data_IF_341604428553
#
_entry.id   IF_341604428553
#
_cell.length_a   1.000
_cell.length_b   1.000
_cell.length_c   1.000
_cell.angle_alpha   90.00
_cell.angle_beta   90.00
_cell.angle_gamma   90.00
#
_symmetry.space_group_name_H-M   'P 1'
#
loop_
_entity.id
_entity.type
_entity.pdbx_description
1 polymer ?
#
# COMPACT_ATOMS: atom_id res chain seq x y z
N UNK A 1 -7.79 21.49 -9.56
CA UNK A 1 -6.83 20.94 -8.79
C UNK A 1 -5.81 20.75 -8.82
N UNK A 2 -4.26 20.85 -8.85
CA UNK A 2 -3.11 20.54 -8.78
C UNK A 2 -2.88 19.39 -8.66
N UNK A 3 -2.16 18.56 -9.55
CA UNK A 3 -2.16 16.62 -9.80
C UNK A 3 -1.63 16.65 -8.02
N UNK A 4 -0.30 17.67 -8.01
CA UNK A 4 0.57 17.22 -6.68
C UNK A 4 -1.00 17.12 -5.61
N UNK A 5 -1.29 17.97 -5.40
CA UNK A 5 -2.27 18.59 -4.32
C UNK A 5 -3.47 16.75 -3.85
N UNK A 6 -3.87 16.87 -5.15
CA UNK A 6 -4.74 15.74 -5.56
C UNK A 6 -4.09 14.35 -4.78
N UNK A 7 -2.84 14.27 -5.22
CA UNK A 7 -1.84 12.93 -4.62
C UNK A 7 -1.74 13.20 -3.23
N UNK A 8 -0.87 14.24 -2.54
CA UNK A 8 -0.60 14.05 -1.12
C UNK A 8 -2.46 14.11 -0.17
N UNK A 9 -3.62 14.78 -0.49
CA UNK A 9 -4.87 14.61 -0.27
C UNK A 9 -5.03 13.03 -0.04
N UNK A 10 -4.87 11.85 -1.19
CA UNK A 10 -4.92 10.57 -1.35
C UNK A 10 -4.49 9.80 0.07
N UNK A 11 -3.07 10.03 -0.09
CA UNK A 11 -1.88 9.42 0.93
C UNK A 11 -2.47 10.04 2.14
N UNK A 12 -2.95 11.30 2.38
CA UNK A 12 -3.47 11.64 4.08
C UNK A 12 -4.92 11.05 4.47
N UNK A 13 -5.89 10.50 3.07
CA UNK A 13 -7.03 9.90 3.26
C UNK A 13 -6.82 8.17 3.41
N UNK A 14 -5.81 7.57 2.50
CA UNK A 14 -4.72 6.36 3.46
C UNK A 14 -4.97 6.13 4.72
N UNK A 15 -3.88 7.41 5.07
CA UNK A 15 -3.52 7.25 6.29
C UNK A 15 -4.28 7.41 7.63
N UNK A 16 -5.73 8.40 7.28
CA UNK A 16 -6.91 8.28 8.18
C UNK A 16 -7.35 7.18 8.31
N UNK A 17 -7.38 6.19 7.20
CA UNK A 17 -8.29 4.88 6.91
C UNK A 17 -7.12 3.72 7.78
N UNK A 18 -6.13 3.75 8.17
CA UNK A 18 -5.13 2.72 8.31
C UNK A 18 -5.18 2.85 9.80
N UNK A 19 -5.38 4.47 10.33
CA UNK A 19 -5.62 4.69 11.91
C UNK A 19 -6.64 4.74 12.34
N UNK A 20 -7.66 3.91 11.31
CA UNK A 20 -9.62 4.03 11.94
C UNK A 20 -9.79 5.64 12.30
N UNK A 21 -9.02 6.39 12.06
CA UNK A 21 -9.17 8.00 12.59
C UNK A 21 -9.89 8.94 11.63
N UNK A 22 -10.74 8.44 10.57
CA UNK A 22 -11.60 9.03 9.58
C UNK A 22 -12.86 9.69 10.04
N UNK A 23 -13.22 8.68 10.98
CA UNK A 23 -14.77 9.44 11.06
C UNK A 23 -15.92 9.20 10.42
N UNK A 24 -17.01 9.16 10.11
CA UNK A 24 -18.00 9.43 9.41
C UNK A 24 -17.74 10.29 8.51
N UNK A 25 -18.71 9.92 7.41
CA UNK A 25 -18.34 10.88 6.21
C UNK A 25 -18.55 11.94 5.67
N UNK A 26 -19.34 12.67 6.97
CA UNK A 26 -19.08 14.17 6.93
C UNK A 26 -17.70 14.79 7.75
N UNK A 27 -17.53 13.84 8.91
CA UNK A 27 -16.19 14.39 9.36
C UNK A 27 -14.60 14.26 8.24
N UNK A 28 -14.83 12.74 7.40
CA UNK A 28 -13.66 13.11 6.68
C UNK A 28 -13.66 13.95 5.55
N UNK A 29 -14.57 14.40 4.84
CA UNK A 29 -14.92 15.52 4.33
C UNK A 29 -14.15 16.84 5.02
N UNK A 30 -14.36 17.44 5.96
CA UNK A 30 -14.48 18.04 6.61
C UNK A 30 -12.81 18.03 6.80
N UNK A 31 -12.09 16.93 7.17
CA UNK A 31 -10.34 16.81 7.84
C UNK A 31 -9.64 16.89 6.79
N UNK A 32 -10.38 16.59 5.08
CA UNK A 32 -9.71 16.63 3.87
C UNK A 32 -9.85 18.08 3.18
N UNK A 33 -10.72 18.80 3.62
CA UNK A 33 -11.06 20.16 2.89
C UNK A 33 -12.04 20.20 1.75
N UNK A 34 -13.18 19.15 1.46
CA UNK A 34 -14.01 18.65 0.42
C UNK A 34 -15.82 18.79 0.90
N UNK A 35 -16.37 18.90 -0.09
CA UNK A 35 -17.39 18.17 0.01
C UNK A 35 -17.99 17.28 -0.01
N UNK A 36 -18.97 16.31 0.77
CA UNK A 36 -19.38 15.28 0.95
C UNK A 36 -19.62 14.47 -0.39
N UNK A 37 -20.02 15.20 -1.27
CA UNK A 37 -20.07 14.29 -2.51
C UNK A 37 -18.43 14.56 -3.77
N UNK A 38 -17.63 15.35 -2.94
CA UNK A 38 -16.01 15.61 -3.70
C UNK A 38 -15.55 14.50 -2.98
N UNK A 39 -16.09 14.23 -1.44
CA UNK A 39 -15.41 12.94 -0.81
C UNK A 39 -15.25 11.56 -1.47
N UNK A 40 -16.96 11.22 -1.88
CA UNK A 40 -17.67 9.82 -2.29
C UNK A 40 -17.04 10.05 -3.40
N UNK A 41 -16.81 11.00 -4.59
CA UNK A 41 -16.05 10.68 -5.74
C UNK A 41 -14.30 10.11 -5.57
N UNK A 42 -13.98 10.56 -4.66
CA UNK A 42 -11.98 10.71 -4.40
C UNK A 42 -12.52 9.06 -3.86
N UNK A 43 -13.53 8.72 -2.81
CA UNK A 43 -13.60 7.19 -2.52
C UNK A 43 -14.02 6.28 -3.61
N UNK A 44 -14.92 6.38 -4.25
CA UNK A 44 -15.21 5.76 -5.35
C UNK A 44 -13.68 5.71 -6.72
N UNK A 45 -13.11 6.56 -6.59
CA UNK A 45 -11.97 6.83 -7.31
C UNK A 45 -10.72 5.27 -6.96
N UNK A 46 -10.98 6.06 -5.44
CA UNK A 46 -9.55 4.82 -4.82
C UNK A 46 -10.25 3.63 -5.02
N UNK A 47 -11.12 3.46 -4.88
CA UNK A 47 -11.73 1.83 -4.48
C UNK A 47 -12.01 1.66 -6.26
N UNK A 48 -11.83 2.10 -7.43
CA UNK A 48 -11.60 1.71 -8.90
C UNK A 48 -9.81 1.58 -9.13
N UNK A 49 -9.26 2.04 -8.54
CA UNK A 49 -7.73 1.82 -8.29
C UNK A 49 -7.43 0.40 -7.07
N UNK A 50 -8.17 -0.18 -6.64
CA UNK A 50 -8.12 -1.40 -5.94
C UNK A 50 -8.18 -1.54 -4.27
N UNK A 51 -8.16 0.12 -3.96
CA UNK A 51 -7.95 0.63 -2.32
C UNK A 51 -9.41 -0.80 -1.71
N UNK A 52 -9.16 -1.73 -1.11
CA UNK A 52 -10.09 -2.09 -0.26
C UNK A 52 -10.69 -1.68 0.79
N UNK A 53 -11.46 -0.49 0.94
CA UNK A 53 -11.85 0.83 1.74
C UNK A 53 -13.44 -0.33 1.89
N UNK A 54 -14.18 0.25 3.07
CA UNK A 54 -15.50 -0.69 3.58
C UNK A 54 -15.61 0.77 4.77
N UNK A 55 -16.85 1.07 4.53
CA UNK A 55 -17.30 2.00 5.90
C UNK A 55 -17.92 0.83 7.08
N UNK A 56 -17.46 1.37 8.17
CA UNK A 56 -17.85 0.25 9.62
C UNK A 56 -19.06 1.46 10.21
N UNK A 57 -19.98 1.10 9.98
CA UNK A 57 -21.39 1.70 10.37
C UNK A 57 -21.24 1.81 12.07
N UNK A 58 -20.62 0.51 12.48
CA UNK A 58 -20.81 0.59 14.08
C UNK A 58 -19.77 1.43 15.18
N UNK A 59 -18.26 1.22 14.06
CA UNK A 59 -17.18 2.50 14.40
C UNK A 59 -17.87 3.49 13.46
N UNK A 60 -18.27 3.80 12.67
CA UNK A 60 -18.73 5.56 12.17
C UNK A 60 -17.13 5.56 11.30
N UNK A 61 -16.47 4.57 11.06
CA UNK A 61 -15.09 4.65 9.99
C UNK A 61 -14.67 4.05 9.26
N UNK A 62 -14.02 4.85 8.04
CA UNK A 62 -13.76 3.92 7.11
C UNK A 62 -12.40 2.72 7.39
N UNK A 63 -12.22 1.83 6.56
CA UNK A 63 -11.22 0.32 6.86
C UNK A 63 -11.00 -0.09 5.99
N UNK A 64 -9.80 -0.37 5.94
CA UNK A 64 -9.35 -1.57 4.81
C UNK A 64 -9.94 -2.68 5.23
N UNK A 65 -10.16 -3.43 3.72
CA UNK A 65 -10.77 -5.48 4.58
C UNK A 65 -9.42 -6.23 4.27
N UNK A 66 -8.30 -5.43 4.19
CA UNK A 66 -7.21 -6.36 3.50
C UNK A 66 -5.92 -5.51 3.89
N UNK A 67 -4.89 -6.22 4.52
CA UNK A 67 -3.76 -5.04 4.94
C UNK A 67 -3.00 -5.03 3.93
N UNK A 68 -3.15 -3.29 3.67
CA UNK A 68 -1.92 -2.52 2.90
C UNK A 68 -2.05 -1.32 3.14
N UNK A 69 -1.34 -0.60 2.35
CA UNK A 69 -1.01 1.09 2.57
C UNK A 69 -0.51 0.85 0.82
N UNK A 70 -0.89 2.76 0.41
CA UNK A 70 -0.60 3.92 -0.76
C UNK A 70 0.49 3.44 -0.83
N UNK A 71 1.12 3.11 -2.08
CA UNK A 71 2.84 3.54 -2.39
C UNK A 71 2.71 4.96 -1.51
N UNK A 72 3.80 4.90 -1.22
CA UNK A 72 4.47 6.87 -1.10
C UNK A 72 5.33 7.59 -2.84
N UNK A 73 6.16 6.90 -3.36
CA UNK A 73 6.72 7.50 -4.64
C UNK A 73 5.99 6.55 -5.86
N UNK A 74 5.35 7.21 -6.63
CA UNK A 74 5.22 6.32 -8.14
C UNK A 74 6.32 6.25 -8.62
N UNK A 75 7.31 6.96 -8.73
CA UNK A 75 8.82 6.71 -9.22
C UNK A 75 10.03 6.39 -8.64
N UNK A 76 10.15 4.94 -8.22
CA UNK A 76 10.94 4.10 -7.84
C UNK A 76 12.60 4.37 -8.15
N UNK A 77 13.39 5.63 -8.12
CA UNK A 77 14.78 5.34 -8.95
C UNK A 77 15.10 3.82 -9.32
N UNK A 78 15.53 3.29 -10.35
CA UNK A 78 16.26 2.09 -10.39
C UNK A 78 17.96 2.10 -9.70
N UNK A 79 17.94 2.80 -8.16
CA UNK A 79 19.41 2.84 -7.63
C UNK A 79 19.33 1.46 -7.74
N UNK A 80 20.29 0.40 -8.22
CA UNK A 80 21.00 -0.36 -7.84
C UNK A 80 21.16 -0.45 -6.46
N UNK A 81 20.24 -1.02 -5.61
CA UNK A 81 20.49 -0.71 -3.94
C UNK A 81 21.59 -1.81 -3.56
N UNK A 82 22.80 -1.70 -3.32
CA UNK A 82 23.90 -2.54 -2.99
C UNK A 82 23.34 -3.52 -1.92
N UNK A 83 21.92 -3.05 -1.36
CA UNK A 83 21.48 -3.87 -0.06
C UNK A 83 20.71 -5.09 -0.64
N UNK A 84 20.16 -4.99 -2.36
CA UNK A 84 19.32 -5.98 -2.34
C UNK A 84 19.93 -6.74 -3.64
N UNK A 85 21.33 -6.71 -3.91
CA UNK A 85 22.40 -7.83 -4.46
C UNK A 85 23.21 -8.40 -3.68
N UNK A 86 23.15 -9.53 -3.82
CA UNK A 86 23.98 -10.20 -2.70
C UNK A 86 25.49 -9.84 -3.61
N UNK A 87 26.06 -9.42 -3.16
CA UNK A 87 27.43 -9.60 -3.70
C UNK A 87 28.27 -11.16 -3.63
N UNK A 88 28.85 -11.26 -5.18
CA UNK A 88 29.46 -12.60 -5.18
C UNK A 88 30.12 -13.59 -3.95
N UNK A 89 30.40 -12.57 -3.19
CA UNK A 89 31.30 -13.02 -2.13
C UNK A 89 30.14 -14.00 -0.80
N UNK A 90 28.90 -13.04 -1.13
CA UNK A 90 27.88 -13.26 0.04
C UNK A 90 26.91 -14.64 -0.69
N UNK A 91 26.77 -14.49 -1.88
CA UNK A 91 26.06 -16.00 -2.55
C UNK A 91 27.27 -17.09 -2.37
N UNK A 92 28.46 -17.13 -2.12
CA UNK A 92 29.41 -18.32 -1.54
C UNK A 92 29.25 -18.89 -0.34
N UNK A 93 27.96 -18.17 0.58
CA UNK A 93 28.36 -18.24 1.73
C UNK A 93 26.53 -19.21 2.05
N UNK A 94 25.79 -18.79 0.77
CA UNK A 94 24.42 -19.57 0.92
C UNK A 94 24.68 -20.82 -0.02
N UNK A 95 24.23 -21.89 1.42
CA UNK A 95 24.30 -23.51 0.57
C UNK A 95 23.46 -23.91 -0.71
N UNK A 96 23.54 -24.38 -1.74
CA UNK A 96 23.43 -24.66 -2.81
C UNK A 96 21.84 -24.90 -2.85
N UNK A 97 21.21 -25.43 -2.06
CA UNK A 97 20.34 -25.87 -1.96
C UNK A 97 18.78 -24.63 -1.93
N UNK A 98 19.15 -23.89 -0.97
CA UNK A 98 17.94 -23.08 -1.13
C UNK A 98 17.76 -21.87 -2.18
N UNK A 99 18.57 -21.75 -3.25
CA UNK A 99 17.88 -21.37 -4.31
C UNK A 99 16.79 -21.64 -5.25
N UNK A 100 16.31 -22.67 -4.74
CA UNK A 100 15.08 -23.58 -5.09
C UNK A 100 13.69 -23.00 -4.79
N UNK A 101 13.87 -22.05 -3.84
CA UNK A 101 13.14 -21.18 -2.69
C UNK A 101 12.62 -19.86 -3.03
N UNK A 102 12.77 -19.54 -4.57
CA UNK A 102 13.30 -18.08 -4.51
C UNK A 102 11.97 -17.82 -5.59
N UNK A 103 10.75 -17.19 -5.59
CA UNK A 103 10.03 -17.29 -6.39
C UNK A 103 10.33 -15.29 -6.82
N UNK A 104 10.12 -15.45 -8.40
CA UNK A 104 10.35 -13.84 -9.10
C UNK A 104 8.69 -13.19 -8.82
N UNK A 105 9.07 -12.07 -8.09
CA UNK A 105 8.14 -11.26 -8.29
C UNK A 105 8.26 -9.56 -9.38
N UNK A 106 6.98 -9.89 -10.19
CA UNK A 106 7.15 -9.24 -11.50
C UNK A 106 7.64 -7.33 -11.40
N UNK A 107 7.98 -6.87 -9.92
CA UNK A 107 8.78 -6.56 -9.92
C UNK A 107 10.20 -6.59 -9.12
N UNK A 108 10.82 -7.17 -9.77
CA UNK A 108 12.32 -7.56 -10.16
C UNK A 108 12.88 -8.36 -8.52
N UNK A 109 12.34 -8.52 -7.96
CA UNK A 109 12.73 -9.17 -6.28
C UNK A 109 12.60 -10.80 -5.93
N UNK A 110 13.61 -11.09 -6.05
CA UNK A 110 13.26 -12.53 -6.09
C UNK A 110 12.99 -12.50 -4.34
N UNK A 111 11.79 -13.07 -3.87
CA UNK A 111 11.42 -13.11 -2.39
C UNK A 111 11.50 -14.86 -1.84
N UNK A 112 11.56 -15.00 -0.70
CA UNK A 112 11.34 -16.55 -0.29
C UNK A 112 9.95 -16.84 -0.66
N UNK A 113 9.59 -18.07 -1.36
CA UNK A 113 8.31 -18.63 -1.35
C UNK A 113 7.98 -18.67 -0.29
N UNK A 114 6.96 -17.97 0.52
CA UNK A 114 6.17 -18.47 1.68
C UNK A 114 5.65 -19.79 1.25
N UNK A 115 6.46 -21.05 2.04
CA UNK A 115 5.88 -22.28 1.76
C UNK A 115 4.52 -22.14 2.90
N UNK A 116 2.93 -21.84 2.52
CA UNK A 116 1.92 -22.47 3.32
C UNK A 116 2.64 -23.92 4.24
N UNK A 117 2.83 -23.52 5.52
CA UNK A 117 2.73 -24.22 6.44
C UNK A 117 1.36 -24.65 6.46
N UNK A 118 0.49 -25.58 6.38
CA UNK A 118 -0.46 -26.21 6.41
C UNK A 118 -0.16 -27.05 8.03
N UNK A 119 -0.37 -26.71 9.34
CA UNK A 119 -1.49 -27.91 9.84
C UNK A 119 -0.90 -27.23 11.54
#
# INVERSE_FOLDING_TARGET
MSIAKYFLRLQYIDFLIRMKATGDQGTLARKIHLSKSGLANVLKDMKGMGFPIKYDKNRQTYLYTREGKMVKELFVENKITAKAILTTTELKKIDLSDVKNLCFDEIKVFRPCEKNIKD
#
